data_IF_277038465659
#
_entry.id   IF_277038465659
#
_cell.length_a   1.000
_cell.length_b   1.000
_cell.length_c   1.000
_cell.angle_alpha   90.00
_cell.angle_beta   90.00
_cell.angle_gamma   90.00
#
_symmetry.space_group_name_H-M   'P 1'
#
loop_
_entity.id
_entity.type
_entity.pdbx_description
1 polymer ?
#
# COMPACT_ATOMS: atom_id res chain seq x y z
N UNK A 1 -14.11 -39.00 -28.57
CA UNK A 1 -13.63 -37.78 -29.92
C UNK A 1 -12.36 -37.33 -29.18
N UNK A 2 -11.29 -37.61 -29.40
CA UNK A 2 -10.29 -37.57 -29.93
C UNK A 2 -10.43 -36.10 -30.66
N UNK A 3 -9.04 -35.62 -30.66
CA UNK A 3 -7.99 -34.80 -31.24
C UNK A 3 -7.05 -34.60 -30.17
N UNK A 4 -5.86 -34.93 -29.78
CA UNK A 4 -4.61 -35.17 -30.95
C UNK A 4 -3.87 -33.88 -31.30
N UNK A 5 -2.70 -33.94 -29.89
CA UNK A 5 -1.59 -33.77 -30.47
C UNK A 5 -1.06 -32.35 -31.49
N UNK A 6 -0.39 -31.22 -31.29
CA UNK A 6 0.56 -31.41 -31.86
C UNK A 6 1.93 -30.53 -31.06
N UNK A 7 3.19 -31.19 -30.98
CA UNK A 7 4.12 -31.09 -30.62
C UNK A 7 4.75 -30.28 -31.62
N UNK A 8 5.56 -29.27 -31.04
CA UNK A 8 6.47 -28.70 -32.12
C UNK A 8 7.96 -28.42 -31.52
N UNK A 9 9.02 -28.43 -31.31
CA UNK A 9 10.15 -27.68 -30.80
C UNK A 9 10.80 -26.77 -31.76
N UNK A 10 11.31 -26.04 -31.35
CA UNK A 10 12.16 -25.52 -32.27
C UNK A 10 13.37 -24.84 -31.37
N UNK A 11 14.28 -25.68 -31.51
CA UNK A 11 15.92 -24.98 -31.04
C UNK A 11 15.94 -23.62 -32.04
N UNK A 12 17.02 -23.03 -31.12
CA UNK A 12 18.02 -22.24 -31.33
C UNK A 12 18.46 -20.95 -30.70
N UNK A 13 19.57 -20.76 -30.11
CA UNK A 13 20.98 -20.35 -30.18
C UNK A 13 21.27 -19.66 -29.59
N UNK A 14 21.72 -19.29 -28.16
CA UNK A 14 23.36 -18.74 -28.05
C UNK A 14 23.36 -17.55 -28.80
N UNK A 15 24.07 -16.37 -28.24
CA UNK A 15 24.98 -15.54 -28.20
C UNK A 15 25.27 -15.12 -26.81
N UNK A 16 25.90 -15.43 -26.49
CA UNK A 16 27.45 -14.79 -25.45
C UNK A 16 28.00 -13.68 -26.06
N UNK A 17 27.86 -12.52 -25.07
CA UNK A 17 28.80 -11.85 -25.74
C UNK A 17 29.61 -11.14 -24.22
N UNK A 18 30.80 -11.99 -23.83
CA UNK A 18 31.31 -11.59 -23.20
C UNK A 18 32.35 -10.52 -23.78
N UNK A 19 32.42 -9.07 -22.65
CA UNK A 19 33.59 -8.51 -23.01
C UNK A 19 33.75 -8.46 -21.73
N UNK A 20 35.45 -8.74 -21.45
CA UNK A 20 36.23 -8.49 -20.74
C UNK A 20 37.12 -7.63 -21.09
N UNK A 21 37.92 -6.84 -19.79
CA UNK A 21 38.85 -6.19 -20.21
C UNK A 21 39.15 -4.58 -20.41
N UNK A 22 40.05 -3.82 -19.76
CA UNK A 22 41.29 -4.27 -18.95
C UNK A 22 41.59 -2.88 -18.56
N UNK A 23 42.11 -3.50 -17.44
CA UNK A 23 43.31 -2.15 -16.92
C UNK A 23 44.53 -1.58 -17.10
N UNK A 24 44.59 -0.25 -17.43
CA UNK A 24 45.96 0.05 -17.11
C UNK A 24 46.31 1.01 -16.70
N UNK A 25 46.82 1.44 -15.45
CA UNK A 25 47.38 2.45 -14.89
C UNK A 25 48.54 3.52 -15.89
N UNK A 26 48.34 4.42 -15.64
CA UNK A 26 49.92 5.22 -15.93
C UNK A 26 49.87 6.49 -15.21
N UNK A 27 50.71 7.31 -14.17
CA UNK A 27 50.83 8.22 -13.56
C UNK A 27 51.36 9.37 -14.49
N UNK A 28 51.15 10.69 -14.43
CA UNK A 28 52.39 11.44 -14.39
C UNK A 28 51.43 12.73 -14.11
N UNK A 29 51.96 13.25 -12.88
CA UNK A 29 52.13 14.35 -12.64
C UNK A 29 52.36 15.83 -13.43
N UNK A 30 51.00 16.91 -13.06
CA UNK A 30 52.16 18.16 -13.59
C UNK A 30 51.04 19.16 -11.93
N UNK A 31 51.92 19.65 -11.39
CA UNK A 31 51.49 20.76 -10.53
C UNK A 31 50.95 22.36 -11.72
N UNK A 32 50.56 23.14 -11.18
CA UNK A 32 50.61 24.39 -10.79
C UNK A 32 49.27 25.30 -11.47
N UNK A 33 48.55 26.06 -11.20
CA UNK A 33 49.12 27.53 -10.49
C UNK A 33 47.57 28.15 -10.40
N UNK A 34 46.73 28.44 -9.99
CA UNK A 34 46.18 30.01 -9.30
C UNK A 34 45.43 30.43 -10.74
N UNK A 35 43.95 30.60 -10.31
CA UNK A 35 43.48 31.95 -9.56
C UNK A 35 41.79 31.66 -9.60
N UNK A 36 41.38 32.07 -8.44
CA UNK A 36 39.96 32.60 -8.17
C UNK A 36 38.64 33.30 -9.59
N UNK A 37 37.55 32.71 -9.11
CA UNK A 37 36.32 33.36 -9.19
C UNK A 37 35.19 32.68 -8.92
N UNK A 38 34.80 33.35 -7.69
CA UNK A 38 33.49 32.83 -7.68
C UNK A 38 32.35 32.11 -7.95
N UNK A 39 31.71 31.48 -6.24
CA UNK A 39 30.54 31.07 -6.54
C UNK A 39 29.30 31.35 -7.80
N UNK A 40 29.00 30.05 -7.75
CA UNK A 40 27.42 29.46 -7.47
C UNK A 40 27.26 27.72 -7.23
N UNK A 41 27.46 28.10 -5.78
CA UNK A 41 26.59 26.47 -5.33
C UNK A 41 25.53 26.50 -5.84
N UNK A 42 25.24 25.77 -6.51
CA UNK A 42 23.64 25.27 -6.55
C UNK A 42 23.58 24.30 -5.58
N UNK A 43 23.17 24.46 -4.60
CA UNK A 43 22.55 23.32 -3.81
C UNK A 43 21.56 22.74 -4.07
N UNK A 44 21.86 21.15 -3.97
CA UNK A 44 20.73 20.22 -4.39
C UNK A 44 20.27 20.22 -3.43
N UNK A 45 18.59 20.27 -3.48
CA UNK A 45 18.03 19.66 -2.27
C UNK A 45 17.61 18.72 -1.50
N UNK A 46 18.16 18.67 -0.33
CA UNK A 46 18.27 17.25 0.35
C UNK A 46 16.40 16.50 0.16
N UNK A 47 16.41 15.32 0.62
CA UNK A 47 15.02 14.66 0.38
C UNK A 47 14.55 14.95 1.88
N UNK A 48 14.04 15.94 2.34
CA UNK A 48 13.73 16.16 3.84
C UNK A 48 12.01 16.94 3.50
N UNK A 49 11.20 17.30 2.40
CA UNK A 49 10.29 17.71 2.10
C UNK A 49 8.99 16.64 1.83
N UNK A 50 9.34 15.67 2.13
CA UNK A 50 8.25 14.69 2.20
C UNK A 50 7.42 14.08 3.24
N UNK A 51 8.15 14.23 4.73
CA UNK A 51 7.88 13.53 5.85
C UNK A 51 6.77 15.03 6.66
N UNK A 52 6.69 15.99 5.84
CA UNK A 52 5.65 17.33 6.42
C UNK A 52 4.29 17.61 5.72
N UNK A 53 4.47 16.84 4.84
CA UNK A 53 2.94 17.21 3.92
C UNK A 53 1.86 16.30 4.40
N UNK A 54 2.31 15.64 5.31
CA UNK A 54 0.74 14.19 6.18
C UNK A 54 0.05 15.36 7.37
N UNK A 55 0.49 16.26 7.79
CA UNK A 55 -0.14 17.00 8.74
C UNK A 55 -1.03 17.96 8.69
N UNK A 56 -1.41 18.52 7.23
CA UNK A 56 -1.83 20.10 7.49
C UNK A 56 -2.90 19.61 5.85
N UNK A 57 -3.72 18.42 5.77
CA UNK A 57 -4.76 18.10 4.66
C UNK A 57 -6.17 18.84 5.36
N UNK A 58 -6.84 19.75 4.70
CA UNK A 58 -8.16 19.81 5.47
C UNK A 58 -9.16 18.96 5.66
N UNK A 59 -9.49 19.20 7.05
CA UNK A 59 -10.32 18.00 7.00
C UNK A 59 -11.83 18.05 6.41
N UNK A 60 -12.41 17.02 6.07
CA UNK A 60 -13.65 16.44 5.34
C UNK A 60 -14.52 15.71 6.31
N UNK A 61 -15.84 15.66 5.67
CA UNK A 61 -16.91 14.46 5.91
C UNK A 61 -16.68 13.51 5.73
N UNK A 62 -17.39 12.34 6.18
CA UNK A 62 -17.50 10.89 5.50
C UNK A 62 -18.88 10.55 6.14
N UNK A 63 -19.20 9.50 5.07
CA UNK A 63 -19.98 8.38 5.38
C UNK A 63 -19.33 7.17 4.96
N UNK A 64 -20.11 5.90 5.97
CA UNK A 64 -19.50 4.54 5.81
C UNK A 64 -20.94 4.36 5.57
N UNK A 65 -20.49 3.29 4.45
CA UNK A 65 -22.07 2.50 4.03
C UNK A 65 -22.74 1.60 5.56
N UNK A 66 -21.81 1.17 6.72
CA UNK A 66 -21.81 0.33 7.52
C UNK A 66 -20.22 0.60 8.60
N UNK A 67 -20.66 0.50 9.87
CA UNK A 67 -19.85 0.53 10.84
C UNK A 67 -19.85 -0.77 11.17
N UNK A 68 -20.48 -1.61 11.32
CA UNK A 68 -20.24 -3.70 11.60
C UNK A 68 -21.03 -4.29 10.36
N UNK A 69 -20.31 -5.39 10.29
CA UNK A 69 -20.40 -6.21 9.68
C UNK A 69 -20.40 -7.57 10.25
N UNK A 70 -21.19 -8.38 9.64
CA UNK A 70 -21.61 -9.68 11.02
C UNK A 70 -21.38 -10.97 9.71
N UNK A 71 -20.52 -11.88 9.23
CA UNK A 71 -20.28 -12.80 8.76
C UNK A 71 -21.36 -13.88 9.25
N UNK A 72 -21.77 -13.44 10.45
CA UNK A 72 -22.43 -14.97 10.96
C UNK A 72 -21.44 -16.04 11.13
N UNK A 73 -21.86 -17.34 10.63
CA UNK A 73 -21.58 -18.63 11.02
C UNK A 73 -20.21 -18.79 9.77
N UNK A 74 -19.05 -19.21 10.44
CA UNK A 74 -18.10 -19.67 9.24
C UNK A 74 -17.30 -20.95 9.83
N UNK A 75 -16.40 -21.34 9.09
CA UNK A 75 -16.04 -22.65 9.29
C UNK A 75 -14.56 -21.98 9.94
N UNK A 76 -13.74 -22.91 11.17
CA UNK A 76 -12.63 -22.61 11.65
C UNK A 76 -11.75 -22.60 10.13
N UNK A 77 -10.38 -22.32 9.65
CA UNK A 77 -9.56 -21.86 9.32
C UNK A 77 -10.38 -21.17 7.80
N UNK A 78 -11.68 -21.42 7.65
CA UNK A 78 -11.81 -19.78 6.11
C UNK A 78 -11.38 -18.64 6.61
N UNK A 79 -11.08 -18.34 5.34
CA UNK A 79 -11.00 -17.17 5.13
C UNK A 79 -11.56 -16.01 4.29
N UNK A 80 -12.24 -15.52 5.10
CA UNK A 80 -13.30 -14.38 4.65
C UNK A 80 -12.41 -13.07 4.77
N UNK A 81 -13.35 -11.87 4.01
CA UNK A 81 -13.44 -10.37 3.46
C UNK A 81 -14.40 -9.85 3.60
N UNK A 82 -14.65 -8.40 4.15
CA UNK A 82 -15.51 -8.13 3.52
C UNK A 82 -15.09 -6.64 3.19
N UNK A 83 -15.57 -5.35 2.53
CA UNK A 83 -15.68 -4.28 2.14
C UNK A 83 -16.35 -3.20 2.47
N UNK A 84 -15.80 -2.38 3.28
CA UNK A 84 -16.91 -1.14 3.99
C UNK A 84 -16.70 -0.02 2.70
N UNK A 85 -17.66 0.38 2.35
CA UNK A 85 -17.88 1.90 1.59
C UNK A 85 -17.45 2.93 2.17
N UNK A 86 -16.87 3.83 1.52
CA UNK A 86 -16.31 5.06 2.62
C UNK A 86 -17.03 6.16 1.51
N UNK A 87 -17.70 7.16 1.20
CA UNK A 87 -18.20 8.36 0.80
C UNK A 87 -17.80 9.89 1.38
N UNK A 88 -17.26 10.47 0.80
CA UNK A 88 -16.54 11.87 0.87
C UNK A 88 -17.94 12.74 1.22
N UNK A 89 -18.56 12.86 1.98
CA UNK A 89 -19.45 13.87 2.08
C UNK A 89 -19.05 15.36 2.01
N UNK A 90 -18.13 15.29 2.41
CA UNK A 90 -17.80 16.91 2.67
C UNK A 90 -16.92 17.37 1.17
N UNK A 91 -16.21 18.92 1.79
CA UNK A 91 -15.49 19.61 -0.08
C UNK A 91 -14.02 19.43 0.02
N UNK A 92 -13.28 19.01 0.96
CA UNK A 92 -12.16 18.56 0.60
C UNK A 92 -11.88 17.34 -0.09
N UNK A 93 -10.82 17.18 -0.40
CA UNK A 93 -10.69 15.09 -0.86
C UNK A 93 -10.42 14.38 0.65
N UNK A 94 -10.48 13.85 0.48
CA UNK A 94 -10.54 12.83 1.64
C UNK A 94 -9.29 11.39 1.47
N UNK A 95 -7.95 11.66 2.36
CA UNK A 95 -7.38 11.11 2.07
C UNK A 95 -7.41 9.92 3.37
N UNK A 96 -7.25 8.49 3.06
CA UNK A 96 -6.72 7.76 4.10
C UNK A 96 -5.77 7.24 4.56
N UNK A 97 -4.90 7.29 5.33
CA UNK A 97 -3.70 7.49 5.77
C UNK A 97 -3.16 6.21 6.15
N UNK A 98 -3.69 5.63 6.63
CA UNK A 98 -3.84 4.07 7.67
C UNK A 98 -4.82 3.23 8.18
N UNK A 99 -5.22 2.49 7.67
CA UNK A 99 -6.06 0.94 8.50
C UNK A 99 -5.49 0.07 8.96
N UNK A 100 -5.48 0.16 10.74
CA UNK A 100 -4.82 -0.21 11.80
C UNK A 100 -5.70 -1.33 12.13
N UNK A 101 -5.49 -2.72 12.47
CA UNK A 101 -6.81 -3.64 12.55
C UNK A 101 -6.28 -3.82 14.33
N UNK A 102 -7.18 -4.17 15.26
CA UNK A 102 -6.70 -4.36 16.80
C UNK A 102 -5.38 -6.05 17.06
N UNK A 103 -5.71 -6.79 15.61
CA UNK A 103 -4.74 -7.80 16.13
C UNK A 103 -4.71 -8.25 14.41
N UNK A 104 -2.86 -8.77 14.66
CA UNK A 104 -2.25 -9.50 12.89
C UNK A 104 -2.98 -10.91 12.24
N UNK A 105 -4.66 -11.24 13.09
CA UNK A 105 -5.54 -11.86 12.41
C UNK A 105 -6.26 -10.72 11.29
N UNK A 106 -6.30 -9.88 10.91
CA UNK A 106 -6.55 -9.03 10.21
C UNK A 106 -6.02 -8.00 9.32
N UNK A 107 -5.76 -8.33 8.19
CA UNK A 107 -4.75 -7.78 7.13
C UNK A 107 -6.03 -6.95 6.32
N UNK A 108 -5.79 -5.09 6.29
CA UNK A 108 -6.48 -4.66 5.94
C UNK A 108 -6.02 -3.84 4.18
N UNK A 109 -6.55 -3.68 3.87
CA UNK A 109 -6.63 -2.74 2.28
C UNK A 109 -7.58 -1.74 2.32
N UNK A 110 -7.28 -0.78 1.24
CA UNK A 110 -7.83 0.56 0.92
C UNK A 110 -7.24 1.29 0.07
N UNK A 111 -8.26 1.79 -0.10
CA UNK A 111 -8.15 3.39 -1.56
C UNK A 111 -7.37 4.11 -0.81
N UNK A 112 -5.88 4.21 -1.49
CA UNK A 112 -4.79 4.52 -1.59
C UNK A 112 -5.33 6.50 -1.99
N UNK A 113 -5.80 6.13 -2.97
CA UNK A 113 -5.25 7.69 -4.10
C UNK A 113 -6.71 8.68 -3.12
N UNK A 114 -6.54 10.06 -3.31
CA UNK A 114 -7.29 10.88 -2.58
C UNK A 114 -9.23 10.88 -3.06
N UNK A 115 -9.77 10.53 -2.02
CA UNK A 115 -11.34 10.34 -2.70
C UNK A 115 -11.80 12.01 -3.27
N UNK A 116 -12.28 11.97 -3.99
CA UNK A 116 -12.60 13.44 -4.51
C UNK A 116 -14.47 13.57 -3.94
N UNK A 117 -14.96 14.90 -3.67
CA UNK A 117 -16.06 15.17 -2.88
C UNK A 117 -16.95 14.48 -3.88
N UNK A 118 -17.91 13.63 -3.07
CA UNK A 118 -19.04 12.66 -3.50
C UNK A 118 -18.52 11.36 -4.40
N UNK A 119 -17.00 11.38 -4.21
CA UNK A 119 -16.84 9.89 -4.58
C UNK A 119 -16.77 8.99 -3.63
N UNK A 120 -16.64 7.68 -3.77
CA UNK A 120 -16.51 6.57 -3.05
C UNK A 120 -15.21 6.18 -2.64
N UNK A 121 -14.53 5.48 -2.02
CA UNK A 121 -13.63 4.62 -1.48
C UNK A 121 -13.88 3.42 -1.28
N UNK A 122 -12.61 2.30 -0.67
CA UNK A 122 -13.16 0.98 -0.41
C UNK A 122 -12.01 0.86 0.67
N UNK A 123 -12.80 0.19 1.74
CA UNK A 123 -11.49 -0.59 3.27
C UNK A 123 -12.18 -1.89 2.44
N UNK A 124 -11.00 -2.63 2.65
CA UNK A 124 -11.21 -3.69 2.73
C UNK A 124 -10.71 -4.88 3.98
N UNK A 125 -11.20 -5.53 4.41
CA UNK A 125 -10.71 -6.36 6.36
C UNK A 125 -10.78 -7.74 5.54
N UNK A 126 -9.47 -8.49 5.56
CA UNK A 126 -9.30 -10.03 5.09
C UNK A 126 -9.01 -10.62 6.54
N UNK A 127 -9.94 -11.48 7.21
CA UNK A 127 -9.88 -12.46 8.07
C UNK A 127 -9.81 -13.60 8.13
N UNK A 128 -8.67 -14.53 8.99
CA UNK A 128 -8.63 -15.73 8.98
C UNK A 128 -8.84 -16.26 10.35
N UNK A 129 -9.71 -17.04 10.10
CA UNK A 129 -10.13 -17.54 11.51
C UNK A 129 -9.44 -18.67 11.84
N UNK A 130 -8.58 -19.46 11.25
CA UNK A 130 -7.54 -20.91 11.61
C UNK A 130 -7.82 -20.88 13.20
N UNK A 131 -6.81 -20.13 14.14
CA UNK A 131 -7.09 -19.54 15.17
C UNK A 131 -7.75 -19.16 16.17
N UNK A 132 -8.83 -19.06 16.29
CA UNK A 132 -10.03 -19.13 16.52
C UNK A 132 -11.44 -19.71 16.91
N UNK A 133 -12.45 -19.92 17.84
CA UNK A 133 -13.23 -20.69 17.75
C UNK A 133 -14.56 -20.02 18.59
N UNK A 134 -15.73 -20.24 17.92
CA UNK A 134 -17.02 -19.03 18.27
C UNK A 134 -17.06 -17.90 18.39
N UNK A 135 -17.79 -17.13 19.06
CA UNK A 135 -17.93 -16.05 19.00
C UNK A 135 -17.08 -15.19 19.33
N UNK A 136 -16.19 -14.83 17.49
CA UNK A 136 -15.21 -13.64 17.60
C UNK A 136 -16.15 -11.90 17.86
N UNK A 137 -15.37 -11.48 17.84
CA UNK A 137 -15.32 -9.47 17.11
C UNK A 137 -14.17 -8.81 16.93
N UNK A 138 -13.94 -8.37 16.25
CA UNK A 138 -12.91 -8.09 15.41
C UNK A 138 -13.25 -6.16 15.22
N UNK A 139 -12.35 -5.61 15.07
CA UNK A 139 -12.28 -4.37 14.85
C UNK A 139 -10.43 -3.38 14.18
N UNK A 140 -11.04 -2.32 13.41
CA UNK A 140 -9.59 -1.63 13.03
C UNK A 140 -10.08 -0.09 13.11
N UNK A 141 -9.38 0.70 12.90
CA UNK A 141 -8.83 2.01 13.61
C UNK A 141 -9.02 2.36 11.87
N UNK A 142 -9.54 3.36 11.38
CA UNK A 142 -9.33 4.11 9.91
C UNK A 142 -8.69 5.45 10.59
N UNK A 143 -7.19 5.34 10.07
CA UNK A 143 -7.35 6.96 10.07
C UNK A 143 -6.83 8.07 8.87
N UNK A 144 -8.14 9.05 9.23
CA UNK A 144 -7.62 9.58 7.15
C UNK A 144 -8.00 11.24 7.97
N UNK A 145 -7.92 12.33 7.21
CA UNK A 145 -8.35 13.52 7.52
C UNK A 145 -9.33 14.25 7.50
N UNK A 146 -10.22 13.77 8.71
CA UNK A 146 -11.65 14.07 9.23
C UNK A 146 -11.87 14.77 10.55
N UNK A 147 -12.41 15.00 11.09
CA UNK A 147 -12.47 15.66 12.49
C UNK A 147 -12.31 14.72 13.97
N UNK A 148 -13.20 13.58 13.24
CA UNK A 148 -13.16 12.23 14.32
C UNK A 148 -12.10 10.95 13.98
N UNK A 149 -11.02 11.33 13.72
CA UNK A 149 -9.97 10.45 13.91
C UNK A 149 -9.58 9.79 14.69
N UNK A 150 -8.96 8.29 14.86
CA UNK A 150 -9.82 7.57 13.86
C UNK A 150 -11.62 6.70 13.74
N UNK A 151 -11.44 6.46 12.67
CA UNK A 151 -12.96 6.42 12.65
C UNK A 151 -12.90 4.56 13.29
N UNK A 152 -13.81 3.83 13.70
CA UNK A 152 -13.87 2.72 13.71
C UNK A 152 -14.88 2.09 13.30
N UNK A 153 -14.20 0.79 12.48
CA UNK A 153 -14.64 -0.02 11.89
C UNK A 153 -14.80 -1.96 12.66
N UNK A 154 -15.41 -2.51 12.59
CA UNK A 154 -16.00 -3.99 13.45
C UNK A 154 -16.47 -4.80 12.59
N UNK A 155 -15.98 -6.51 12.45
CA UNK A 155 -16.84 -7.17 12.30
C UNK A 155 -16.82 -8.35 13.46
N UNK A 156 -17.84 -9.13 12.86
CA UNK A 156 -18.28 -10.11 14.23
C UNK A 156 -18.77 -12.02 13.13
N UNK A 157 -18.19 -12.81 13.69
CA UNK A 157 -18.19 -13.76 13.36
C UNK A 157 -18.73 -14.84 14.28
N UNK A 158 -18.96 -16.26 13.90
CA UNK A 158 -19.65 -17.32 14.94
C UNK A 158 -18.61 -18.47 14.37
N UNK A 159 -17.27 -18.79 14.73
CA UNK A 159 -16.55 -19.70 14.38
C UNK A 159 -17.01 -21.15 14.91
N UNK A 160 -17.33 -22.17 13.49
CA UNK A 160 -17.83 -23.71 14.20
C UNK A 160 -16.69 -24.54 13.49
N UNK A 161 -16.13 -25.29 14.23
CA UNK A 161 -15.57 -26.74 14.37
C UNK A 161 -15.20 -26.99 12.52
#
# INVERSE_FOLDING_TARGET
MKNLVKLLPLLATMALVSCKKDQTADQLIVEENVEATAALEASAPAPEAVAVAAAARPATTVALSESNFAFGKIKKGDKVEHVYEVTNTGTNPLVISEVKPACGCTVPDYTKEPILPGQKGKITLKFDSASFDGLVSKQAEVYANVEKSPIVISFSADIQP
#
